data_IF_790233242558
#
_entry.id   IF_790233242558
#
_cell.length_a   1.000
_cell.length_b   1.000
_cell.length_c   1.000
_cell.angle_alpha   90.00
_cell.angle_beta   90.00
_cell.angle_gamma   90.00
#
_symmetry.space_group_name_H-M   'P 1'
#
loop_
_entity.id
_entity.type
_entity.pdbx_description
1 polymer ?
#
# COMPACT_ATOMS: atom_id res chain seq x y z
N UNK A 1 -14.11 14.54 -3.35
CA UNK A 1 -12.20 14.32 -2.88
C UNK A 1 -12.18 13.41 -3.66
N UNK A 2 -10.69 13.04 -4.20
CA UNK A 2 -10.13 11.71 -4.82
C UNK A 2 -10.02 10.61 -3.60
N UNK A 3 -10.43 9.75 -3.60
CA UNK A 3 -10.19 8.84 -2.96
C UNK A 3 -8.85 8.43 -2.84
N UNK A 4 -7.98 8.44 -2.42
CA UNK A 4 -6.47 8.49 -2.20
C UNK A 4 -6.05 7.17 -1.69
N UNK A 5 -4.80 6.42 -2.80
CA UNK A 5 -4.54 5.16 -2.80
C UNK A 5 -3.73 4.74 -1.53
N UNK A 6 -4.10 3.98 -0.91
CA UNK A 6 -2.81 3.35 0.06
C UNK A 6 -1.88 2.46 -0.62
N UNK A 7 -0.36 3.10 -0.56
CA UNK A 7 0.54 1.54 -0.22
C UNK A 7 1.04 1.43 0.99
N UNK A 8 1.07 0.06 0.57
CA UNK A 8 2.07 -0.79 2.02
C UNK A 8 3.31 -1.45 1.25
N UNK A 9 4.26 -1.02 1.74
CA UNK A 9 5.62 -2.13 1.89
C UNK A 9 6.02 -2.52 3.37
N UNK A 10 5.83 -3.86 3.21
CA UNK A 10 6.31 -4.79 4.22
C UNK A 10 6.72 -6.11 3.79
N UNK A 11 7.80 -6.61 4.59
CA UNK A 11 8.65 -8.08 3.59
C UNK A 11 7.76 -9.07 4.28
N UNK A 12 6.66 -8.82 5.69
CA UNK A 12 5.65 -9.77 6.12
C UNK A 12 4.73 -9.73 5.43
N UNK A 13 4.33 -11.23 4.83
CA UNK A 13 3.36 -11.32 4.19
C UNK A 13 2.08 -11.04 5.29
N UNK A 14 1.81 -11.85 6.24
CA UNK A 14 0.77 -11.59 7.01
C UNK A 14 0.43 -10.18 7.21
N UNK A 15 1.46 -9.10 7.62
CA UNK A 15 1.39 -7.59 7.90
C UNK A 15 0.68 -7.25 6.52
N UNK A 16 0.98 -7.51 5.48
CA UNK A 16 0.46 -6.93 4.22
C UNK A 16 -0.92 -7.43 4.06
N UNK A 17 -1.45 -8.65 4.05
CA UNK A 17 -2.82 -9.18 4.21
C UNK A 17 -3.61 -8.54 5.14
N UNK A 18 -3.19 -8.37 5.89
CA UNK A 18 -4.37 -7.39 7.19
C UNK A 18 -4.56 -6.11 7.26
N UNK A 19 -3.38 -5.73 7.35
CA UNK A 19 -3.02 -4.49 6.66
C UNK A 19 -4.19 -3.38 5.20
N UNK A 20 -4.01 -4.64 3.97
CA UNK A 20 -4.76 -4.53 3.30
C UNK A 20 -6.01 -4.48 3.33
N UNK A 21 -6.91 -5.33 4.51
CA UNK A 21 -8.03 -6.15 4.94
C UNK A 21 -8.30 -4.70 5.57
N UNK A 22 -7.63 -4.06 6.25
CA UNK A 22 -8.09 -3.07 7.21
C UNK A 22 -8.42 -1.67 6.83
N UNK A 23 -7.25 -1.17 5.69
CA UNK A 23 -7.68 -0.11 4.40
C UNK A 23 -9.06 -0.40 3.70
N UNK A 24 -9.03 -1.42 3.31
CA UNK A 24 -10.26 -1.88 2.51
C UNK A 24 -11.86 -1.40 3.55
N UNK A 25 -11.51 -2.23 4.42
CA UNK A 25 -13.01 -2.00 5.48
C UNK A 25 -12.79 -0.36 5.63
N UNK A 26 -12.21 0.29 5.61
CA UNK A 26 -12.82 1.98 5.80
C UNK A 26 -12.98 2.56 4.44
N UNK A 27 -13.30 1.43 3.20
CA UNK A 27 -13.57 2.52 1.85
C UNK A 27 -12.05 2.80 1.02
N UNK A 28 -10.84 2.58 1.57
CA UNK A 28 -9.78 2.87 0.50
C UNK A 28 -9.16 2.18 -0.35
N UNK A 29 -8.59 2.40 -1.75
CA UNK A 29 -7.86 1.76 -2.11
C UNK A 29 -6.39 1.21 -1.59
N UNK A 30 -6.22 -0.13 -1.47
CA UNK A 30 -5.23 -0.36 -0.84
C UNK A 30 -3.88 -1.68 -1.64
N UNK A 31 -2.82 -0.65 -2.26
CA UNK A 31 -1.94 -2.23 -2.66
C UNK A 31 -0.50 -2.68 -2.36
N UNK A 32 -0.21 -3.19 -1.83
CA UNK A 32 1.17 -4.07 -1.25
C UNK A 32 1.97 -4.40 -2.02
N UNK A 33 3.69 -3.96 -1.57
CA UNK A 33 4.52 -4.69 -2.58
C UNK A 33 5.67 -5.31 -0.98
N UNK A 34 6.18 -6.37 -0.98
CA UNK A 34 7.13 -7.66 -0.62
C UNK A 34 8.50 -6.29 -0.16
N UNK A 35 8.95 -5.20 -1.13
CA UNK A 35 9.87 -3.96 -0.25
C UNK A 35 9.54 -3.01 -1.17
N UNK A 36 10.76 -2.19 -1.21
CA UNK A 36 10.77 -0.76 -1.81
C UNK A 36 11.31 -1.05 -3.38
N UNK A 37 12.00 -2.05 -3.30
CA UNK A 37 12.35 -2.06 -4.70
C UNK A 37 11.26 -2.49 -5.96
N UNK A 38 10.54 -3.77 -5.19
CA UNK A 38 8.81 -3.81 -5.77
C UNK A 38 8.01 -3.06 -6.34
N UNK A 39 8.34 -2.34 -5.42
CA UNK A 39 7.68 -0.88 -5.34
C UNK A 39 8.04 0.02 -6.40
N UNK A 40 9.11 0.28 -6.23
CA UNK A 40 9.60 1.53 -7.62
C UNK A 40 9.31 0.59 -8.69
N UNK A 41 9.88 -0.73 -9.11
CA UNK A 41 9.36 -1.47 -10.29
C UNK A 41 8.35 -1.17 -10.88
N UNK A 42 7.20 -0.97 -9.91
CA UNK A 42 5.95 -1.26 -10.24
C UNK A 42 5.69 0.62 -10.71
N UNK A 43 6.30 1.54 -10.57
CA UNK A 43 6.53 2.61 -11.17
C UNK A 43 4.87 3.10 -10.82
N UNK A 44 4.41 3.31 -9.36
CA UNK A 44 2.60 3.59 -9.47
C UNK A 44 2.74 5.02 -9.54
N UNK A 45 1.97 5.35 -10.60
CA UNK A 45 1.67 7.19 -10.95
C UNK A 45 0.72 7.64 -10.51
N UNK A 46 0.20 7.33 -9.00
CA UNK A 46 -0.70 8.04 -8.37
C UNK A 46 -0.07 9.48 -7.87
N UNK A 47 -1.36 10.27 -7.46
CA UNK A 47 -1.19 11.69 -7.34
C UNK A 47 -2.37 11.89 -6.01
N UNK A 48 -1.25 11.93 -4.86
CA UNK A 48 -2.31 11.64 -3.62
C UNK A 48 -2.47 11.01 -3.22
N UNK A 49 -1.34 10.21 -3.03
CA UNK A 49 -0.99 8.42 -2.24
C UNK A 49 -0.78 8.99 -1.03
N UNK A 50 -1.02 8.24 0.10
CA UNK A 50 -0.39 7.36 1.47
C UNK A 50 0.80 6.31 1.10
N UNK A 51 1.63 6.09 1.61
CA UNK A 51 2.88 5.47 2.19
C UNK A 51 3.05 4.82 3.22
N UNK A 52 2.39 3.78 3.76
CA UNK A 52 2.95 2.49 4.79
C UNK A 52 3.93 1.66 4.34
N UNK A 53 4.96 2.18 5.62
CA UNK A 53 6.21 1.08 5.32
C UNK A 53 6.62 1.26 6.94
N UNK A 54 7.41 -0.05 7.06
CA UNK A 54 8.18 -0.67 8.26
C UNK A 54 9.59 -0.30 8.02
N UNK A 55 10.99 -0.39 8.65
CA UNK A 55 11.82 0.21 8.99
C UNK A 55 12.74 -0.87 8.78
#
# INVERSE_FOLDING_TARGET
>A
MSAGIVYIIDDDASVRDALLTLVRSVGLEARCYASADAFLAAMPSATGAYLVTDV
#
